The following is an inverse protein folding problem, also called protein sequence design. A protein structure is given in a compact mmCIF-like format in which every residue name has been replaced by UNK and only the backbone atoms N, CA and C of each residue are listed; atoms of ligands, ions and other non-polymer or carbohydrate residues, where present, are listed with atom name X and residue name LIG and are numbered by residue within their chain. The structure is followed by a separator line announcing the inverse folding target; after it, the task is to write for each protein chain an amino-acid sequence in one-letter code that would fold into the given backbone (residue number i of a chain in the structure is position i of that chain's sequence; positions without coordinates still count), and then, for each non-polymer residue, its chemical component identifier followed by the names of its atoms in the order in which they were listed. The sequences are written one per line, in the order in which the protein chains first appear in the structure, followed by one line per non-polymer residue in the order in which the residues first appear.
data_IF_714042701774
#
_entry.id   IF_714042701774
#
_cell.length_a   1.000
_cell.length_b   1.000
_cell.length_c   1.000
_cell.angle_alpha   90.00
_cell.angle_beta   90.00
_cell.angle_gamma   90.00
#
_symmetry.space_group_name_H-M   'P 1'
#
loop_
_entity.id
_entity.type
_entity.pdbx_description
1 polymer ?
#
# COMPACT_ATOMS: atom_id res chain seq x y z
N UNK A 1 -14.88 -1.73 6.07
CA UNK A 1 -14.85 -2.74 7.22
C UNK A 1 -16.26 -3.40 7.27
N UNK A 2 -15.56 -4.67 5.20
CA UNK A 2 -16.28 -5.31 4.79
C UNK A 2 -15.26 -6.51 4.69
N UNK A 3 -15.45 -7.80 5.37
CA UNK A 3 -14.74 -9.11 5.23
C UNK A 3 -14.32 -8.98 3.47
N UNK A 4 -13.18 -8.73 3.75
CA UNK A 4 -12.12 -8.79 2.09
C UNK A 4 -12.34 -9.88 1.43
N UNK A 5 -12.36 -11.10 1.69
CA UNK A 5 -12.50 -12.15 1.19
C UNK A 5 -14.30 -12.66 0.57
N UNK A 6 -14.82 -11.27 0.92
CA UNK A 6 -16.59 -11.87 0.76
C UNK A 6 -16.81 -10.52 -0.08
N UNK A 7 -16.05 -9.62 -0.25
CA UNK A 7 -16.55 -8.49 -1.33
C UNK A 7 -16.99 -8.69 -2.32
N UNK A 8 -18.29 -7.98 -3.03
CA UNK A 8 -18.60 -8.35 -4.41
C UNK A 8 -19.12 -7.41 -5.41
N UNK A 9 -19.24 -7.13 -6.38
CA UNK A 9 -18.92 -5.88 -7.47
C UNK A 9 -19.88 -4.73 -6.68
N UNK A 10 -20.68 -4.71 -5.96
CA UNK A 10 -21.66 -3.75 -5.95
C UNK A 10 -20.75 -3.12 -4.00
N UNK A 11 -19.63 -3.70 -3.69
CA UNK A 11 -18.94 -2.86 -2.51
C UNK A 11 -18.27 -2.15 -2.78
N UNK A 12 -17.78 -1.74 -4.47
CA UNK A 12 -17.05 -1.38 -4.59
C UNK A 12 -17.39 0.40 -5.10
N UNK A 13 -15.95 1.00 -4.30
CA UNK A 13 -16.37 2.40 -4.60
C UNK A 13 -15.82 2.55 -5.98
N UNK A 14 -16.24 3.91 -6.48
CA UNK A 14 -15.03 4.20 -8.14
C UNK A 14 -15.05 5.92 -7.77
N UNK A 15 -13.88 5.78 -7.87
CA UNK A 15 -13.57 7.83 -7.51
C UNK A 15 -12.67 8.16 -9.20
N UNK A 16 -12.36 9.48 -9.42
CA UNK A 16 -11.98 10.03 -10.13
C UNK A 16 -10.24 10.14 -9.82
N UNK A 17 -9.16 10.34 -10.84
CA UNK A 17 -8.07 11.01 -10.51
C UNK A 17 -8.13 11.74 -9.31
N UNK A 18 -9.12 13.16 -9.46
CA UNK A 18 -8.57 14.35 -8.13
C UNK A 18 -9.14 13.33 -7.31
N UNK A 19 -9.71 12.54 -6.88
CA UNK A 19 -9.90 11.88 -5.69
C UNK A 19 -11.14 11.99 -5.17
N UNK A 20 -12.03 12.44 -5.86
CA UNK A 20 -13.62 12.78 -6.10
C UNK A 20 -14.65 11.30 -6.40
N UNK A 21 -15.17 10.87 -5.67
CA UNK A 21 -16.50 9.93 -5.64
C UNK A 21 -17.20 9.97 -6.51
N UNK A 22 -17.23 8.80 -7.94
CA UNK A 22 -17.98 8.92 -8.87
C UNK A 22 -19.31 7.95 -8.57
N UNK A 23 -18.93 7.23 -7.56
CA UNK A 23 -19.91 5.85 -7.31
C UNK A 23 -19.61 5.61 -5.88
N UNK A 24 -20.49 5.08 -5.32
CA UNK A 24 -20.54 4.24 -4.48
C UNK A 24 -21.73 3.65 -4.01
N UNK A 25 -21.32 2.30 -3.36
CA UNK A 25 -21.90 0.69 -2.79
C UNK A 25 -23.41 2.05 -2.24
N UNK A 26 -24.74 0.95 -2.58
CA UNK A 26 -25.96 1.32 -2.06
C UNK A 26 -25.75 1.00 -0.66
N UNK A 27 -26.36 1.49 0.44
CA UNK A 27 -26.66 1.12 1.70
C UNK A 27 -27.43 -0.14 1.84
N UNK A 28 -27.21 -1.06 2.18
CA UNK A 28 -28.12 -1.97 2.64
C UNK A 28 -28.96 -1.60 3.78
N UNK A 29 -30.16 -2.28 3.73
CA UNK A 29 -31.26 -2.04 5.19
C UNK A 29 -30.91 -2.62 6.21
N UNK A 30 -30.86 -2.08 7.66
CA UNK A 30 -31.20 -2.03 8.53
C UNK A 30 -31.10 -3.71 8.93
N UNK A 31 -29.73 -4.48 9.32
CA UNK A 31 -28.67 -3.87 10.19
C UNK A 31 -27.35 -3.30 10.05
N UNK A 32 -27.33 -3.50 8.57
CA UNK A 32 -25.69 -3.09 8.59
C UNK A 32 -25.83 -2.09 8.38
N UNK A 33 -24.49 -1.58 8.64
CA UNK A 33 -23.88 0.20 8.46
C UNK A 33 -23.69 0.79 6.90
N UNK A 34 -23.89 1.74 6.91
CA UNK A 34 -23.67 2.54 5.33
C UNK A 34 -22.21 2.41 5.20
N UNK A 35 -21.63 1.65 3.51
CA UNK A 35 -20.59 1.44 3.36
C UNK A 35 -19.89 2.71 3.46
N UNK A 36 -18.31 2.40 4.16
CA UNK A 36 -17.34 3.85 3.97
C UNK A 36 -16.16 3.54 3.55
N UNK A 37 -15.90 4.77 2.49
CA UNK A 37 -14.77 4.20 1.29
C UNK A 37 -13.63 3.77 2.20
N UNK A 38 -12.68 3.62 1.65
CA UNK A 38 -11.67 2.77 2.77
C UNK A 38 -10.91 3.93 3.41
N UNK A 39 -10.18 3.77 4.22
CA UNK A 39 -9.38 4.47 4.99
C UNK A 39 -7.73 4.61 3.99
N UNK A 40 -7.36 3.77 3.11
CA UNK A 40 -6.22 4.12 2.54
C UNK A 40 -6.04 4.80 1.27
N UNK A 41 -8.02 4.91 1.01
CA UNK A 41 -8.12 5.90 -0.17
C UNK A 41 -7.42 6.84 -0.58
N UNK A 42 -6.88 8.01 0.29
CA UNK A 42 -5.72 9.15 0.34
C UNK A 42 -4.30 8.49 -0.02
N UNK A 43 -3.69 7.45 0.64
CA UNK A 43 -2.62 7.14 0.42
C UNK A 43 -2.79 6.70 -1.16
N UNK A 44 -3.30 5.34 -1.45
CA UNK A 44 -3.42 4.87 -2.76
C UNK A 44 -3.57 5.87 -3.88
N UNK A 45 -4.26 7.42 -4.07
CA UNK A 45 -3.98 8.40 -4.68
C UNK A 45 -2.47 8.78 -4.66
N UNK A 46 -1.88 9.33 -3.64
CA UNK A 46 -0.92 9.16 -3.44
C UNK A 46 -0.01 8.46 -4.38
N UNK A 47 0.07 7.31 -4.58
CA UNK A 47 0.63 6.50 -5.09
C UNK A 47 0.68 6.43 -6.79
N UNK A 48 -0.92 6.56 -7.03
CA UNK A 48 -1.05 6.99 -8.48
C UNK A 48 -1.10 8.25 -9.07
N UNK A 49 -1.09 9.40 -8.01
CA UNK A 49 -0.24 10.88 -8.66
C UNK A 49 0.55 11.27 -8.86
N UNK A 50 2.15 10.36 -7.67
CA UNK A 50 2.88 10.75 -7.41
C UNK A 50 4.34 9.34 -8.10
N UNK A 51 3.47 8.25 -8.86
CA UNK A 51 3.79 6.85 -9.45
C UNK A 51 3.60 6.54 -10.64
N UNK A 52 2.40 7.35 -10.90
CA UNK A 52 1.74 6.50 -12.09
C UNK A 52 1.46 5.10 -11.92
N UNK A 53 1.10 4.51 -10.59
CA UNK A 53 1.04 3.80 -10.20
C UNK A 53 -0.12 3.33 -11.36
N UNK A 54 -0.11 1.87 -11.82
CA UNK A 54 -1.34 1.20 -12.25
C UNK A 54 -2.40 0.22 -11.64
N UNK A 55 -2.08 0.35 -10.23
CA UNK A 55 -2.48 -0.45 -9.12
C UNK A 55 -1.75 -0.13 -7.88
N UNK A 56 -2.38 -0.16 -6.67
CA UNK A 56 -2.09 -0.19 -5.26
C UNK A 56 -2.40 -1.08 -4.76
N UNK A 57 -1.84 -2.19 -3.69
CA UNK A 57 -1.90 -2.97 -2.26
C UNK A 57 -1.58 -2.98 -1.41
N UNK A 58 -2.49 -2.94 -0.36
CA UNK A 58 -1.89 -2.66 0.92
C UNK A 58 -2.51 -4.21 1.65
N UNK A 59 -1.31 -4.69 2.25
CA UNK A 59 -1.40 -6.08 3.26
C UNK A 59 -0.85 -5.47 4.76
N UNK A 60 -1.60 -6.50 5.49
CA UNK A 60 -1.00 -6.52 6.68
C UNK A 60 -0.36 -7.51 7.14
N UNK A 61 0.64 -8.21 6.35
CA UNK A 61 1.21 -10.06 6.26
C UNK A 61 2.04 -10.10 7.74
N UNK A 62 1.99 -10.69 8.48
CA UNK A 62 2.91 -10.35 9.86
C UNK A 62 3.99 -10.69 9.43
N UNK A 63 4.87 -11.09 8.39
CA UNK A 63 6.16 -11.12 8.05
C UNK A 63 6.35 -9.44 7.66
N UNK A 64 5.47 -8.84 7.62
CA UNK A 64 5.91 -7.10 7.34
C UNK A 64 5.96 -6.45 8.34
N UNK A 65 5.18 -7.02 9.67
CA UNK A 65 5.37 -6.11 10.81
C UNK A 65 6.39 -6.92 11.51
N UNK A 66 6.39 -7.99 11.62
CA UNK A 66 7.96 -8.54 11.95
C UNK A 66 9.12 -7.91 11.51
N UNK A 67 9.28 -7.86 10.31
CA UNK A 67 10.41 -7.19 9.36
C UNK A 67 10.64 -5.49 9.67
N UNK A 68 9.39 -4.43 10.57
CA UNK A 68 9.85 -3.83 10.76
C UNK A 68 10.09 -3.70 12.61
N UNK A 69 9.70 -4.69 13.20
CA UNK A 69 9.90 -5.32 14.23
C UNK A 69 11.53 -5.76 14.66
N UNK A 70 12.16 -6.38 13.94
CA UNK A 70 13.22 -6.95 13.91
C UNK A 70 14.47 -6.08 14.63
N UNK A 71 14.31 -4.59 13.73
CA UNK A 71 15.15 -3.35 14.42
C UNK A 71 13.94 -2.00 14.36
N UNK A 72 13.83 -1.70 15.41
CA UNK A 72 12.74 -0.78 15.85
C UNK A 72 13.65 0.73 15.54
N UNK A 73 14.73 0.92 15.36
CA UNK A 73 14.99 2.04 14.81
C UNK A 73 15.44 2.39 13.23
N UNK A 74 15.40 1.17 12.29
CA UNK A 74 16.01 0.92 11.18
C UNK A 74 14.59 1.98 10.22
N UNK A 75 15.21 3.03 9.52
CA UNK A 75 14.32 3.56 8.86
C UNK A 75 13.82 3.15 7.33
N UNK A 76 14.75 2.22 6.99
CA UNK A 76 14.94 0.84 6.12
C UNK A 76 14.56 -0.50 5.85
N UNK A 77 14.29 -1.27 5.26
CA UNK A 77 14.53 -2.49 4.99
C UNK A 77 15.16 -2.95 3.95
N UNK A 78 16.79 -3.66 4.24
CA UNK A 78 17.63 -3.99 3.48
C UNK A 78 17.20 -5.49 3.26
N UNK A 79 17.69 -6.07 2.04
CA UNK A 79 17.88 -7.60 1.59
C UNK A 79 18.37 -8.15 0.32
N UNK A 80 19.96 -8.33 0.15
CA UNK A 80 20.45 -8.55 -0.98
C UNK A 80 20.84 -10.33 -1.17
N UNK A 81 21.12 -10.79 -2.22
CA UNK A 81 21.52 -12.27 -2.58
C UNK A 81 20.71 -12.97 -1.95
N UNK A 82 19.46 -12.62 -2.32
CA UNK A 82 18.10 -13.49 -2.71
C UNK A 82 17.48 -13.73 -3.88
N UNK A 83 16.85 -15.35 -4.69
CA UNK A 83 16.42 -15.37 -5.98
C UNK A 83 15.36 -14.58 -5.68
N UNK A 84 14.38 -14.47 -4.96
CA UNK A 84 12.63 -13.65 -5.39
C UNK A 84 13.07 -12.37 -5.46
N UNK A 85 14.05 -11.51 -5.23
CA UNK A 85 14.50 -10.48 -5.76
C UNK A 85 14.49 -9.36 -7.25
N UNK A 86 14.76 -10.41 -8.14
CA UNK A 86 14.79 -10.66 -9.13
C UNK A 86 13.19 -10.08 -9.96
N UNK A 87 12.21 -9.83 -8.81
CA UNK A 87 10.84 -10.34 -8.94
C UNK A 87 10.08 -8.47 -9.18
N UNK A 88 11.37 -7.53 -8.31
CA UNK A 88 10.97 -6.72 -8.44
C UNK A 88 11.67 -6.21 -9.80
N UNK A 89 11.27 -4.79 -9.82
CA UNK A 89 11.62 -4.29 -11.16
C UNK A 89 12.75 -3.52 -10.66
N UNK A 90 13.87 -3.30 -11.45
CA UNK A 90 15.27 -2.92 -11.64
C UNK A 90 16.12 -3.97 -10.46
N UNK A 91 16.01 -4.77 -10.10
CA UNK A 91 16.74 -5.37 -9.48
C UNK A 91 17.30 -6.70 -9.93
N UNK A 92 18.56 -7.61 -10.05
CA UNK A 92 18.59 -8.99 -9.79
C UNK A 92 19.12 -9.92 -8.69
N UNK A 93 19.78 -10.55 -8.40
CA UNK A 93 20.32 -11.58 -7.16
C UNK A 93 20.71 -11.01 -6.43
N UNK A 94 22.40 -10.17 -7.52
CA UNK A 94 23.30 -9.75 -6.38
C UNK A 94 22.88 -7.98 -5.80
N UNK A 95 21.96 -7.55 -6.09
CA UNK A 95 21.24 -6.18 -6.10
C UNK A 95 20.95 -6.00 -4.44
N UNK A 96 20.57 -5.06 -3.57
CA UNK A 96 20.57 -4.60 -2.63
C UNK A 96 18.97 -4.20 -2.65
N UNK A 97 17.45 -4.82 -2.59
CA UNK A 97 16.65 -3.88 -2.55
C UNK A 97 16.62 -3.36 -0.89
N UNK A 98 15.86 -2.08 -1.45
CA UNK A 98 15.61 -1.15 0.15
C UNK A 98 14.54 -0.98 -0.04
N UNK A 99 13.64 -0.84 0.78
CA UNK A 99 12.34 -0.71 1.39
C UNK A 99 11.89 0.44 2.34
N UNK A 100 11.71 1.50 2.17
CA UNK A 100 11.47 2.70 3.36
C UNK A 100 10.34 2.16 4.65
N UNK A 101 10.46 2.74 5.54
CA UNK A 101 10.10 2.34 6.77
C UNK A 101 9.21 3.73 7.16
N UNK A 102 8.07 3.84 7.10
CA UNK A 102 7.53 4.93 7.78
C UNK A 102 6.68 4.66 9.05
N UNK A 103 7.08 5.26 10.46
CA UNK A 103 5.97 5.11 11.72
C UNK A 103 4.56 5.17 11.31
N UNK A 104 4.18 4.53 12.36
CA UNK A 104 2.69 4.48 12.35
C UNK A 104 1.82 5.72 12.92
N UNK A 105 0.62 6.24 13.09
CA UNK A 105 0.19 6.78 13.43
C UNK A 105 -1.20 6.16 13.95
N UNK A 106 -2.24 6.96 14.88
CA UNK A 106 -3.27 6.05 15.38
C UNK A 106 -4.45 6.56 14.18
N UNK A 107 -4.28 7.54 12.89
CA UNK A 107 -5.51 7.79 11.90
C UNK A 107 -4.84 7.50 10.55
N UNK A 108 -5.16 6.81 9.76
CA UNK A 108 -4.96 6.65 8.35
C UNK A 108 -4.01 7.78 7.26
N UNK A 109 -5.02 8.88 7.53
CA UNK A 109 -5.28 9.93 7.28
C UNK A 109 -3.74 11.02 7.41
N UNK A 110 -3.26 10.61 8.39
CA UNK A 110 -2.12 10.92 8.89
C UNK A 110 -0.99 10.51 8.04
N UNK A 111 -1.07 9.47 8.13
CA UNK A 111 0.43 8.88 7.37
C UNK A 111 0.71 9.17 6.17
N UNK A 112 -0.32 9.52 4.94
CA UNK A 112 -0.45 10.06 4.31
C UNK A 112 0.56 11.33 3.27
N UNK A 113 0.93 12.52 4.62
CA UNK A 113 2.62 12.80 4.21
C UNK A 113 3.81 11.85 4.54
N UNK A 114 3.91 11.33 5.56
CA UNK A 114 4.93 10.43 5.79
C UNK A 114 5.42 9.52 4.62
N UNK A 115 4.17 9.11 3.92
CA UNK A 115 4.34 8.33 2.71
C UNK A 115 4.31 8.50 1.67
N UNK A 116 4.08 9.85 1.24
CA UNK A 116 4.24 11.34 0.05
C UNK A 116 5.86 11.03 0.53
N UNK A 117 6.40 11.72 1.41
CA UNK A 117 7.73 11.89 1.71
C UNK A 117 8.76 10.83 1.42
N UNK A 118 8.45 9.64 2.18
CA UNK A 118 9.21 8.26 2.00
C UNK A 118 9.50 8.25 0.08
N UNK A 119 7.89 8.11 -0.50
CA UNK A 119 7.61 8.30 -2.06
C UNK A 119 8.48 8.88 -2.76
N UNK A 120 8.83 10.51 -2.38
CA UNK A 120 10.04 11.32 -2.68
C UNK A 120 11.00 10.97 -2.30
N UNK A 121 11.45 10.52 -1.03
CA UNK A 121 13.25 10.37 -1.36
C UNK A 121 13.37 8.66 -1.60
N UNK A 122 12.66 8.27 -2.09
CA UNK A 122 12.94 6.58 -2.59
C UNK A 122 12.14 6.70 -4.08
N UNK A 123 13.05 7.15 -5.44
CA UNK A 123 12.37 7.36 -6.13
C UNK A 123 12.80 5.68 -6.90
N UNK A 124 13.19 4.97 -6.34
CA UNK A 124 12.80 3.41 -7.06
C UNK A 124 12.12 2.45 -6.56
N UNK A 125 11.73 2.99 -5.14
CA UNK A 125 11.23 2.16 -4.15
C UNK A 125 9.54 1.58 -4.92
N UNK A 126 9.39 0.66 -4.81
CA UNK A 126 7.94 0.03 -5.51
C UNK A 126 7.22 -0.20 -4.15
N UNK A 127 7.39 0.16 -3.40
CA UNK A 127 6.87 -0.45 -1.91
C UNK A 127 7.13 0.52 -0.97
N UNK A 128 6.29 0.87 0.73
CA UNK A 128 6.53 1.32 1.74
C UNK A 128 6.04 0.81 2.80
N UNK A 129 7.08 0.08 3.62
CA UNK A 129 6.15 -0.50 5.49
C UNK A 129 5.96 0.88 5.95
N UNK A 130 5.22 0.23 6.50
CA UNK A 130 4.27 0.99 8.16
C UNK A 130 4.51 0.34 9.11
N UNK A 131 5.67 0.50 10.44
CA UNK A 131 5.81 0.00 10.85
C UNK A 131 4.57 -0.56 12.14
N UNK A 132 5.17 -1.90 12.51
CA UNK A 132 3.43 -2.54 13.05
C UNK A 132 2.18 -2.26 12.33
N UNK A 133 2.57 -2.01 11.39
CA UNK A 133 0.67 -2.24 10.19
C UNK A 133 1.00 -3.16 9.35
N UNK A 134 1.83 -2.84 8.48
CA UNK A 134 1.57 -3.40 7.08
C UNK A 134 2.61 -3.02 6.06
N UNK A 135 2.17 -2.98 4.74
CA UNK A 135 2.88 -2.26 3.33
C UNK A 135 1.84 -1.81 2.48
N UNK A 136 2.12 -1.02 1.77
CA UNK A 136 2.03 -0.73 0.83
C UNK A 136 2.85 -0.66 -0.80
N UNK A 137 2.19 -1.19 -1.68
CA UNK A 137 2.65 -1.79 -3.02
C UNK A 137 2.09 -0.99 -4.26
N UNK A 138 2.95 -0.78 -4.87
CA UNK A 138 2.32 -0.94 -6.24
C UNK A 138 3.13 -0.58 -7.42
N UNK A 139 2.49 -0.85 -8.57
CA UNK A 139 3.08 -1.43 -10.02
C UNK A 139 2.19 -0.75 -10.65
N UNK A 140 3.04 -0.71 -12.57
CA UNK A 140 2.21 -0.71 -14.11
C UNK A 140 0.80 -0.93 -14.01
N UNK A 141 0.61 -2.21 -13.58
CA UNK A 141 -0.49 -2.90 -13.52
C UNK A 141 -1.04 -3.30 -12.32
N UNK A 142 -2.35 -4.51 -11.95
CA UNK A 142 -2.67 -4.88 -10.92
C UNK A 142 -1.74 -6.67 -10.87
N UNK A 143 -1.27 -6.80 -12.27
CA UNK A 143 -0.33 -7.91 -12.14
C UNK A 143 1.31 -7.38 -11.51
N UNK A 144 1.27 -6.27 -11.63
CA UNK A 144 3.15 -6.43 -11.33
C UNK A 144 2.82 -5.64 -10.00
N UNK A 145 1.90 -5.07 -9.60
CA UNK A 145 1.78 -4.92 -8.05
C UNK A 145 1.87 -6.29 -7.19
N UNK A 146 0.86 -6.95 -7.40
CA UNK A 146 0.47 -8.53 -7.23
C UNK A 146 1.95 -9.48 -6.91
N UNK A 147 2.93 -9.38 -8.01
CA UNK A 147 3.88 -10.36 -8.71
C UNK A 147 5.30 -10.07 -8.17
N UNK A 148 5.54 -8.62 -7.96
CA UNK A 148 6.86 -8.09 -7.98
C UNK A 148 7.10 -7.98 -5.75
#
# INVERSE_FOLDING_TARGET
GVQKERMVAEDMYVMSAEGKVISAPVAKPWPYKHPKCSDCAPLFMKSYLMRGAGAVIHSHGMETCMATMLNPGAKEFRISHMEMIKGIKGHGYTDELVIPIIENTPYEYELTDSLAEAIAAYPKATAVLVRNHGIYVWGDSWINAKTQ
#
